data_IF_672795386136
#
_entry.id   IF_672795386136
#
_cell.length_a   1.000
_cell.length_b   1.000
_cell.length_c   1.000
_cell.angle_alpha   90.00
_cell.angle_beta   90.00
_cell.angle_gamma   90.00
#
_symmetry.space_group_name_H-M   'P 1'
#
loop_
_entity.id
_entity.type
_entity.pdbx_description
1 polymer ?
#
# COMPACT_ATOMS: atom_id res chain seq x y z
N UNK A 1 32.10 -63.36 -31.28
CA UNK A 1 31.82 -63.18 -30.36
C UNK A 1 31.28 -61.80 -30.44
N UNK A 2 29.57 -61.42 -30.53
CA UNK A 2 29.06 -60.65 -30.70
C UNK A 2 28.41 -60.32 -29.46
N UNK A 3 29.16 -58.29 -29.32
CA UNK A 3 28.68 -57.86 -27.53
C UNK A 3 27.22 -57.37 -27.90
N UNK A 4 26.39 -57.33 -26.41
CA UNK A 4 25.37 -56.76 -25.91
C UNK A 4 25.51 -56.14 -26.25
N UNK A 5 24.63 -54.86 -26.65
CA UNK A 5 24.19 -53.29 -26.87
C UNK A 5 23.38 -53.39 -25.49
N UNK A 6 23.92 -52.60 -24.51
CA UNK A 6 22.91 -52.19 -23.45
C UNK A 6 22.17 -51.24 -23.37
N UNK A 7 20.50 -51.43 -23.22
CA UNK A 7 19.80 -50.59 -23.66
C UNK A 7 20.01 -49.97 -22.26
N UNK A 8 20.53 -48.31 -22.80
CA UNK A 8 20.38 -47.71 -21.90
C UNK A 8 18.94 -46.94 -22.10
N UNK A 9 18.26 -47.21 -21.21
CA UNK A 9 16.63 -47.07 -20.76
C UNK A 9 17.24 -45.32 -20.33
N UNK A 10 16.84 -44.08 -20.60
CA UNK A 10 16.64 -43.01 -19.92
C UNK A 10 15.81 -42.93 -19.07
N UNK A 11 16.04 -42.16 -17.83
CA UNK A 11 15.44 -42.24 -17.16
C UNK A 11 14.26 -41.13 -17.24
N UNK A 12 13.13 -41.37 -17.66
CA UNK A 12 12.10 -40.55 -17.97
C UNK A 12 11.26 -40.02 -16.47
N UNK A 13 12.55 -38.72 -16.32
CA UNK A 13 11.62 -38.07 -14.78
C UNK A 13 10.70 -36.69 -15.54
N UNK A 14 9.38 -37.07 -14.72
CA UNK A 14 8.51 -35.74 -14.48
C UNK A 14 8.53 -35.21 -13.34
N UNK A 15 7.96 -34.19 -13.75
CA UNK A 15 8.33 -32.75 -12.13
C UNK A 15 7.02 -31.82 -12.51
N UNK A 16 6.45 -31.59 -11.49
CA UNK A 16 5.35 -30.62 -11.14
C UNK A 16 5.80 -29.44 -9.90
N UNK A 17 4.99 -28.30 -10.25
CA UNK A 17 5.04 -27.33 -8.62
C UNK A 17 4.04 -27.08 -8.68
N UNK A 18 3.73 -26.59 -6.99
CA UNK A 18 2.76 -26.20 -6.50
C UNK A 18 3.05 -24.74 -6.48
N UNK A 19 2.30 -23.75 -6.87
CA UNK A 19 2.48 -22.27 -6.73
C UNK A 19 1.27 -21.81 -6.33
N UNK A 20 1.67 -20.78 -5.41
CA UNK A 20 0.92 -20.32 -4.59
C UNK A 20 0.58 -19.48 -4.88
N UNK A 21 -0.44 -18.51 -5.91
CA UNK A 21 -0.69 -17.13 -6.48
C UNK A 21 -1.69 -16.36 -5.67
N UNK A 22 -0.49 -14.94 -5.33
CA UNK A 22 -1.90 -14.04 -4.47
C UNK A 22 -1.97 -12.85 -5.42
N UNK A 23 -3.17 -12.49 -5.62
CA UNK A 23 -3.77 -11.11 -6.28
C UNK A 23 -2.89 -10.00 -6.16
N UNK A 24 -2.70 -9.26 -7.20
CA UNK A 24 -1.66 -8.36 -6.74
C UNK A 24 -2.30 -6.84 -7.82
N UNK A 25 -2.41 -5.70 -7.22
CA UNK A 25 -2.85 -4.46 -8.01
C UNK A 25 -2.39 -3.74 -6.95
N UNK A 26 -2.66 -2.36 -7.19
CA UNK A 26 -2.45 -0.90 -6.65
C UNK A 26 -3.63 0.17 -7.30
N UNK A 27 -3.52 0.87 -6.16
CA UNK A 27 -4.46 2.06 -6.19
C UNK A 27 -3.78 3.69 -5.75
N UNK A 28 -4.08 4.28 -6.87
CA UNK A 28 -3.18 5.97 -6.25
C UNK A 28 -4.62 6.96 -5.81
N UNK A 29 -3.99 7.14 -4.51
CA UNK A 29 -4.90 8.18 -4.09
C UNK A 29 -4.26 9.06 -4.07
N UNK A 30 -4.33 10.24 -4.57
CA UNK A 30 -4.35 12.02 -5.38
C UNK A 30 -4.97 12.72 -3.80
N UNK A 31 -4.51 12.98 -3.46
CA UNK A 31 -4.95 14.27 -2.00
C UNK A 31 -4.66 15.71 -2.39
N UNK A 32 -5.93 16.36 -3.09
CA UNK A 32 -6.35 17.53 -3.63
C UNK A 32 -6.35 18.73 -2.29
N UNK A 33 -5.70 19.72 -2.34
CA UNK A 33 -6.19 20.75 -1.24
C UNK A 33 -5.87 20.20 0.52
N UNK A 34 -4.52 19.53 0.38
CA UNK A 34 -3.60 18.92 1.66
C UNK A 34 -3.76 19.87 2.83
N UNK A 35 -3.71 21.64 2.36
CA UNK A 35 -3.65 22.56 3.64
C UNK A 35 -5.41 22.27 3.94
N UNK A 36 -6.13 22.06 3.23
CA UNK A 36 -7.41 22.42 3.86
C UNK A 36 -7.63 21.00 5.00
N UNK A 37 -7.17 19.66 4.06
CA UNK A 37 -7.28 18.49 5.03
C UNK A 37 -6.52 18.41 6.28
N UNK A 38 -5.54 19.01 6.38
CA UNK A 38 -5.30 19.50 7.84
C UNK A 38 -5.37 20.30 8.68
N UNK A 39 -6.69 20.86 8.51
CA UNK A 39 -7.89 21.27 9.22
C UNK A 39 -8.73 20.17 10.21
N UNK A 40 -8.73 18.81 9.57
CA UNK A 40 -9.01 17.98 10.42
C UNK A 40 -8.70 17.43 11.78
N UNK A 41 -9.37 16.78 12.83
CA UNK A 41 -8.88 17.05 14.18
C UNK A 41 -8.10 15.88 13.94
N UNK A 42 -7.17 15.81 15.11
CA UNK A 42 -6.26 14.71 15.19
C UNK A 42 -7.74 13.49 15.36
N UNK A 43 -7.13 11.97 15.28
CA UNK A 43 -8.38 11.09 15.13
C UNK A 43 -9.00 11.01 14.39
N UNK A 44 -9.63 12.26 13.43
CA UNK A 44 -10.89 12.54 12.38
C UNK A 44 -9.79 11.94 11.40
N UNK A 45 -10.67 11.54 10.09
CA UNK A 45 -10.57 10.84 8.39
C UNK A 45 -11.14 11.66 7.69
N UNK A 46 -10.27 11.34 6.52
CA UNK A 46 -10.80 11.43 5.40
C UNK A 46 -10.53 9.75 4.49
N UNK A 47 -11.49 9.82 3.58
CA UNK A 47 -11.78 8.01 3.08
C UNK A 47 -11.31 8.40 1.62
N UNK A 48 -10.69 7.44 1.11
CA UNK A 48 -10.42 7.51 -0.50
C UNK A 48 -12.25 6.89 -1.06
N UNK A 49 -12.35 6.81 -2.36
CA UNK A 49 -13.27 6.22 -2.78
C UNK A 49 -12.65 4.97 -2.82
N UNK A 50 -14.11 3.75 -3.21
CA UNK A 50 -13.49 2.09 -2.83
C UNK A 50 -12.76 1.98 -4.05
N UNK A 51 -12.13 0.94 -4.10
CA UNK A 51 -11.64 -0.08 -5.03
C UNK A 51 -11.36 -1.15 -5.18
N UNK A 52 -11.41 -2.15 -6.09
CA UNK A 52 -11.10 -3.44 -6.12
C UNK A 52 -9.82 -4.21 -6.09
N UNK A 53 -9.32 -4.82 -5.76
CA UNK A 53 -8.37 -5.18 -5.90
C UNK A 53 -8.17 -7.04 -4.93
N UNK A 54 -7.56 -8.10 -5.75
CA UNK A 54 -7.83 -9.35 -5.02
C UNK A 54 -9.34 -9.85 -5.01
N UNK A 55 -9.86 -9.60 -5.30
CA UNK A 55 -11.45 -10.00 -5.22
C UNK A 55 -12.29 -9.28 -4.06
N UNK A 56 -11.59 -8.82 -3.37
CA UNK A 56 -12.02 -7.84 -2.40
C UNK A 56 -11.97 -6.00 -2.69
N UNK A 57 -13.19 -5.24 -1.95
CA UNK A 57 -13.54 -4.15 -1.88
C UNK A 57 -12.98 -3.25 -0.58
N UNK A 58 -11.62 -2.58 -1.25
CA UNK A 58 -10.99 -1.84 -0.29
C UNK A 58 -11.15 0.08 -0.37
N UNK A 59 -10.89 0.45 0.95
CA UNK A 59 -10.75 2.09 0.96
C UNK A 59 -9.42 2.12 1.79
N UNK A 60 -8.84 3.40 1.34
CA UNK A 60 -7.65 4.19 2.01
C UNK A 60 -8.17 5.00 3.18
N UNK A 61 -8.47 5.10 4.48
CA UNK A 61 -8.48 6.22 5.65
C UNK A 61 -6.86 7.21 5.91
N UNK A 62 -7.25 8.27 5.41
CA UNK A 62 -6.32 9.28 5.82
C UNK A 62 -6.46 10.37 6.39
N UNK A 63 -5.59 10.05 7.65
CA UNK A 63 -5.79 10.67 8.94
C UNK A 63 -4.56 12.08 9.04
N UNK A 64 -4.95 12.78 8.55
CA UNK A 64 -4.16 14.18 8.83
C UNK A 64 -3.01 14.70 9.62
N UNK A 65 -3.43 14.43 10.43
CA UNK A 65 -3.30 14.84 11.89
C UNK A 65 -2.93 13.05 12.86
N UNK A 66 -2.69 12.99 12.43
CA UNK A 66 -2.69 11.05 12.99
C UNK A 66 -3.99 10.58 13.64
N UNK A 67 -3.94 8.99 14.17
CA UNK A 67 -4.94 8.61 14.26
C UNK A 67 -5.69 8.88 15.93
N UNK A 68 -4.67 8.86 16.71
CA UNK A 68 -4.07 9.49 17.89
C UNK A 68 -3.22 10.34 19.10
N UNK A 69 -3.45 10.49 19.70
CA UNK A 69 -2.17 11.48 20.40
C UNK A 69 -0.96 11.12 20.06
N UNK A 70 -0.94 9.44 20.36
CA UNK A 70 0.13 8.91 19.95
C UNK A 70 1.29 9.00 18.79
N UNK A 71 0.01 9.60 17.26
CA UNK A 71 0.47 9.60 16.53
C UNK A 71 -0.07 11.08 15.60
N UNK A 72 -0.10 11.86 16.35
CA UNK A 72 -0.62 13.09 16.40
C UNK A 72 0.41 13.96 15.61
N UNK A 73 1.49 13.87 15.74
CA UNK A 73 2.93 14.27 14.81
C UNK A 73 2.93 13.77 13.35
N UNK A 74 2.40 12.85 12.83
CA UNK A 74 2.18 11.65 12.19
C UNK A 74 0.88 12.08 11.31
N UNK A 75 1.23 11.50 9.67
CA UNK A 75 0.36 12.12 8.90
C UNK A 75 0.04 10.22 8.81
N UNK A 76 -1.18 9.42 9.01
CA UNK A 76 -1.52 8.19 9.03
C UNK A 76 -2.47 7.34 7.95
N UNK A 77 -2.02 6.54 7.46
CA UNK A 77 -3.07 6.09 6.08
C UNK A 77 -3.10 4.87 6.87
N UNK A 78 -4.12 4.11 6.50
CA UNK A 78 -4.69 2.60 6.66
C UNK A 78 -5.62 1.98 5.92
N UNK A 79 -5.29 0.82 5.35
CA UNK A 79 -6.27 -0.33 4.24
C UNK A 79 -7.46 -0.82 4.70
N UNK A 80 -8.10 -0.37 4.70
CA UNK A 80 -9.37 -1.06 5.28
C UNK A 80 -10.11 -1.94 4.31
N UNK A 81 -11.00 -3.31 4.84
CA UNK A 81 -11.63 -4.10 3.87
C UNK A 81 -13.25 -3.30 4.03
N UNK A 82 -13.82 -2.89 2.80
CA UNK A 82 -14.73 -2.26 2.55
C UNK A 82 -16.21 -2.79 2.36
N UNK A 83 -15.98 -4.15 3.08
CA UNK A 83 -17.10 -5.22 2.53
C UNK A 83 -17.24 -6.30 4.00
N UNK A 84 -18.68 -6.91 3.91
CA UNK A 84 -18.85 -8.32 4.89
C UNK A 84 -18.08 -9.04 4.21
N UNK A 85 -16.84 -9.27 5.13
CA UNK A 85 -16.58 -10.70 5.55
C UNK A 85 -17.32 -11.53 5.75
N UNK A 86 -17.44 -12.76 5.85
CA UNK A 86 -17.66 -14.29 6.62
C UNK A 86 -15.92 -14.84 7.26
N UNK A 87 -14.81 -14.18 6.45
CA UNK A 87 -13.39 -14.72 7.09
C UNK A 87 -12.43 -13.43 6.91
N UNK A 88 -11.17 -13.73 7.78
CA UNK A 88 -10.21 -12.91 8.03
C UNK A 88 -9.50 -12.45 6.28
N UNK A 89 -9.17 -11.89 5.71
CA UNK A 89 -8.62 -11.42 4.72
C UNK A 89 -7.36 -11.29 5.07
N UNK A 90 -6.29 -12.16 4.23
CA UNK A 90 -4.67 -11.91 4.78
C UNK A 90 -4.43 -11.66 3.60
N UNK A 91 -3.76 -9.90 3.54
CA UNK A 91 -2.94 -8.66 3.05
C UNK A 91 -2.16 -8.49 3.06
N UNK A 92 -0.73 -8.09 1.98
CA UNK A 92 0.23 -7.23 2.23
C UNK A 92 0.10 -5.91 1.13
N UNK A 93 0.14 -4.75 1.74
CA UNK A 93 0.58 -3.85 1.22
C UNK A 93 1.36 -2.97 1.42
N UNK A 94 2.05 -1.85 0.63
CA UNK A 94 2.84 -0.79 1.29
C UNK A 94 2.51 0.37 0.11
N UNK A 95 3.01 1.06 1.38
CA UNK A 95 2.29 2.50 0.67
C UNK A 95 3.47 3.32 0.36
N UNK A 96 3.73 3.55 -1.07
CA UNK A 96 4.63 4.57 -1.77
C UNK A 96 3.90 6.04 -2.05
N UNK A 97 4.90 6.89 -1.37
CA UNK A 97 4.84 8.79 -1.78
C UNK A 97 5.61 8.95 -2.93
N UNK A 98 4.37 9.19 -4.07
CA UNK A 98 4.87 9.74 -5.21
C UNK A 98 5.27 11.32 -5.02
N UNK A 99 6.77 11.39 -5.62
CA UNK A 99 7.03 12.87 -5.58
C UNK A 99 6.64 13.17 -6.56
N UNK A 100 5.93 14.97 -6.17
CA UNK A 100 5.46 15.38 -7.43
C UNK A 100 6.37 16.17 -7.70
N UNK A 101 7.50 16.00 -8.77
CA UNK A 101 8.34 17.21 -9.32
C UNK A 101 7.30 18.77 -10.06
N UNK A 102 7.09 19.31 -9.57
CA UNK A 102 7.19 20.38 -10.25
C UNK A 102 7.77 21.03 -11.26
N UNK A 103 6.66 21.01 -12.62
CA UNK A 103 7.45 21.63 -13.67
C UNK A 103 7.29 23.29 -13.43
N UNK A 104 8.57 24.16 -13.11
CA UNK A 104 8.54 25.36 -13.02
C UNK A 104 7.80 26.39 -14.49
N UNK A 105 6.38 26.92 -13.83
CA UNK A 105 5.84 27.61 -15.14
C UNK A 105 6.83 28.83 -14.94
N UNK A 106 6.78 29.32 -16.02
CA UNK A 106 7.75 30.54 -15.94
C UNK A 106 7.40 32.01 -15.79
N UNK A 107 6.50 31.97 -14.91
CA UNK A 107 5.90 33.16 -14.21
C UNK A 107 6.19 33.51 -12.67
N UNK A 108 6.52 34.69 -12.14
CA UNK A 108 7.00 35.15 -11.38
C UNK A 108 6.18 34.91 -9.68
N UNK A 109 5.13 34.97 -9.76
CA UNK A 109 4.26 35.33 -8.59
C UNK A 109 3.88 33.87 -8.35
N UNK A 110 3.41 32.99 -9.07
CA UNK A 110 2.96 31.57 -8.90
C UNK A 110 3.84 30.66 -7.69
N UNK A 111 4.02 30.67 -6.34
CA UNK A 111 4.45 29.55 -5.31
C UNK A 111 3.83 28.50 -5.31
N UNK A 112 3.96 27.37 -6.25
CA UNK A 112 3.57 25.80 -5.84
C UNK A 112 4.39 25.32 -4.83
N UNK A 113 4.01 24.61 -3.79
CA UNK A 113 4.26 24.26 -2.40
C UNK A 113 5.24 23.12 -3.20
N UNK A 114 6.20 22.49 -3.28
CA UNK A 114 6.82 21.19 -2.68
C UNK A 114 6.41 20.82 -1.53
N UNK A 115 6.26 19.44 -1.25
CA UNK A 115 5.88 18.44 -0.52
C UNK A 115 7.08 17.46 -0.51
N UNK A 116 8.35 17.45 -0.17
CA UNK A 116 9.50 16.21 0.24
C UNK A 116 8.65 14.84 1.03
N UNK A 117 8.46 14.10 0.92
CA UNK A 117 8.28 12.97 1.72
C UNK A 117 9.23 11.80 1.31
N UNK A 118 10.16 11.34 2.50
CA UNK A 118 10.90 10.26 2.55
C UNK A 118 10.04 9.29 2.52
N UNK A 119 10.70 8.41 1.26
CA UNK A 119 10.07 7.01 1.06
C UNK A 119 10.62 6.23 2.10
N UNK A 120 9.32 6.07 3.02
CA UNK A 120 9.61 4.81 4.26
C UNK A 120 9.21 3.76 3.39
N UNK A 121 9.87 2.61 3.41
CA UNK A 121 9.51 1.48 2.91
C UNK A 121 9.47 0.37 4.17
N UNK A 122 8.25 0.12 4.34
CA UNK A 122 7.88 -0.79 5.28
C UNK A 122 6.81 -2.08 4.91
N UNK A 123 7.63 -3.11 4.30
CA UNK A 123 6.85 -4.72 3.95
C UNK A 123 5.66 -5.02 5.28
N UNK A 124 4.78 -4.51 5.36
CA UNK A 124 3.96 -5.53 6.69
C UNK A 124 3.04 -6.37 6.28
N UNK A 125 3.02 -7.43 6.58
CA UNK A 125 1.91 -8.60 6.41
C UNK A 125 1.34 -8.53 7.42
N UNK A 126 -0.04 -8.19 7.41
CA UNK A 126 -1.09 -7.98 7.97
C UNK A 126 -2.10 -8.48 7.63
N UNK A 127 -3.52 -9.14 8.90
CA UNK A 127 -4.07 -9.68 8.72
C UNK A 127 -5.46 -8.76 9.15
N UNK A 128 -6.36 -8.60 8.27
CA UNK A 128 -7.72 -7.60 8.59
C UNK A 128 -8.75 -8.54 8.67
N UNK A 129 -9.13 -8.68 9.86
CA UNK A 129 -10.42 -9.15 10.43
C UNK A 129 -11.29 -7.86 10.52
N UNK A 130 -12.55 -9.08 10.32
CA UNK A 130 -13.95 -8.30 10.07
C UNK A 130 -13.94 -7.03 11.30
N UNK A 131 -14.45 -6.02 10.81
CA UNK A 131 -14.26 -4.72 12.12
C UNK A 131 -12.76 -3.87 12.42
N UNK A 132 -11.67 -4.50 12.23
CA UNK A 132 -10.49 -4.17 12.40
C UNK A 132 -9.38 -4.04 11.33
N UNK A 133 -9.10 -2.56 10.79
CA UNK A 133 -8.48 -2.10 9.74
C UNK A 133 -7.04 -2.60 10.32
N UNK A 134 -6.54 -3.02 8.89
CA UNK A 134 -5.22 -3.21 8.89
C UNK A 134 -4.23 -2.18 9.01
N UNK A 135 -3.20 -1.99 10.34
CA UNK A 135 -2.74 -1.20 10.45
C UNK A 135 -1.08 -0.73 9.96
N UNK A 136 -0.81 0.32 9.36
CA UNK A 136 0.58 1.47 8.96
C UNK A 136 0.25 2.43 9.41
N UNK A 137 1.35 2.47 10.64
CA UNK A 137 1.02 3.98 10.54
C UNK A 137 2.57 4.17 10.35
N UNK A 138 2.68 5.11 9.06
CA UNK A 138 3.62 5.41 8.62
C UNK A 138 4.36 7.22 8.93
N UNK A 139 5.56 6.90 9.32
CA UNK A 139 6.17 8.44 9.70
C UNK A 139 6.60 9.38 8.86
N UNK A 140 5.70 9.87 8.75
CA UNK A 140 5.85 11.31 7.61
C UNK A 140 6.39 12.24 9.02
N UNK A 141 7.58 12.06 9.31
CA UNK A 141 8.27 13.45 10.33
C UNK A 141 8.09 14.61 9.25
N UNK A 142 7.47 15.87 9.52
CA UNK A 142 7.61 17.18 8.67
C UNK A 142 9.03 17.55 9.21
N UNK A 143 10.11 17.66 8.70
CA UNK A 143 11.47 18.24 9.03
C UNK A 143 11.19 20.12 9.27
N UNK A 144 10.99 20.26 10.34
CA UNK A 144 10.98 21.81 10.38
C UNK A 144 11.58 22.74 10.29
N UNK A 145 11.64 23.63 9.33
CA UNK A 145 12.28 24.13 9.15
C UNK A 145 13.16 25.53 9.88
#
# INVERSE_FOLDING_TARGET
MSSPIACVGEPSGSASAIVATSARGYHTLKIDGYWCAKATPTGEFLQSSQFFVGGHCWRIYYFPNGKDSETADYISFYLKLDEIATEDVKTMFTINFAKVAEKRLSWPWASTTRYVFGGVTLPSSMTSAPNRPALQSLSLCPHPS
#
